data_IF_810576879699
#
_entry.id   IF_810576879699
#
_cell.length_a   1.000
_cell.length_b   1.000
_cell.length_c   1.000
_cell.angle_alpha   90.00
_cell.angle_beta   90.00
_cell.angle_gamma   90.00
#
_symmetry.space_group_name_H-M   'P 1'
#
loop_
_entity.id
_entity.type
_entity.pdbx_description
1 polymer ?
#
# COMPACT_ATOMS: atom_id res chain seq x y z
N UNK A 1 9.81 19.64 7.93
CA UNK A 1 10.84 18.93 9.01
C UNK A 1 9.42 18.32 9.53
N UNK A 2 9.74 16.90 9.51
CA UNK A 2 9.00 15.69 10.10
C UNK A 2 9.78 14.66 9.85
N UNK A 3 11.51 15.44 10.47
CA UNK A 3 11.99 13.69 10.20
C UNK A 3 11.34 12.82 11.25
N UNK A 4 11.01 11.90 11.45
CA UNK A 4 10.31 10.75 12.21
C UNK A 4 11.16 10.06 13.32
N UNK A 5 11.12 11.18 14.19
CA UNK A 5 11.85 10.33 15.76
C UNK A 5 10.36 9.60 16.44
N UNK A 6 10.75 8.21 16.35
CA UNK A 6 10.20 7.77 16.80
C UNK A 6 10.62 7.12 18.24
N UNK A 7 9.72 8.05 19.51
CA UNK A 7 10.08 8.00 20.55
C UNK A 7 9.19 6.72 21.22
N UNK A 8 10.54 5.79 21.62
CA UNK A 8 9.94 4.68 22.30
C UNK A 8 9.56 5.05 23.25
N UNK A 9 8.34 3.78 23.77
CA UNK A 9 7.83 4.24 24.79
C UNK A 9 8.12 3.86 26.33
N UNK A 10 8.25 4.34 27.58
CA UNK A 10 8.76 3.79 28.81
C UNK A 10 8.30 2.35 28.74
N UNK A 11 7.61 1.56 28.43
CA UNK A 11 7.47 0.37 28.79
C UNK A 11 7.87 -0.46 27.84
N UNK A 12 8.30 -0.04 26.82
CA UNK A 12 9.44 -0.95 25.70
C UNK A 12 10.76 -0.78 26.67
N UNK A 13 11.39 0.06 27.15
CA UNK A 13 12.93 -0.21 27.98
C UNK A 13 12.84 -1.31 28.94
N UNK A 14 11.77 -1.69 29.51
CA UNK A 14 11.74 -2.56 30.82
C UNK A 14 11.61 -3.84 30.36
N UNK A 15 10.58 -3.93 29.15
CA UNK A 15 10.63 -5.25 28.49
C UNK A 15 12.54 -5.72 27.92
N UNK A 16 12.63 -4.58 26.88
CA UNK A 16 14.87 -5.27 26.89
C UNK A 16 15.23 -5.21 28.11
N UNK A 17 15.50 -4.52 28.29
CA UNK A 17 16.39 -4.90 30.08
C UNK A 17 16.26 -6.35 30.71
N UNK A 18 14.63 -6.74 30.19
CA UNK A 18 14.25 -7.84 30.86
C UNK A 18 14.70 -9.09 29.99
N UNK A 19 14.68 -8.66 28.64
CA UNK A 19 14.90 -9.56 27.26
C UNK A 19 15.98 -9.34 26.43
N UNK A 20 17.39 -9.19 27.57
CA UNK A 20 18.66 -8.81 26.60
C UNK A 20 19.35 -9.55 25.46
N UNK A 21 19.10 -10.58 25.72
CA UNK A 21 19.00 -11.44 24.12
C UNK A 21 18.03 -12.16 23.44
N UNK A 22 17.17 -11.45 22.73
CA UNK A 22 15.67 -12.42 22.10
C UNK A 22 15.99 -13.13 21.38
N UNK A 23 15.42 -14.44 21.39
CA UNK A 23 15.57 -15.33 20.43
C UNK A 23 15.96 -15.28 19.33
N UNK A 24 17.29 -15.62 18.81
CA UNK A 24 17.46 -15.37 16.85
C UNK A 24 15.84 -15.35 15.93
N UNK A 25 15.59 -14.83 15.75
CA UNK A 25 14.85 -14.60 14.45
C UNK A 25 15.47 -14.68 12.87
N UNK A 26 14.97 -15.91 13.01
CA UNK A 26 15.68 -16.56 11.36
C UNK A 26 14.54 -16.34 10.46
N UNK A 27 15.12 -16.06 8.98
CA UNK A 27 14.36 -16.01 7.74
C UNK A 27 13.31 -16.99 7.85
N UNK A 28 13.37 -18.14 8.59
CA UNK A 28 12.51 -19.43 8.42
C UNK A 28 11.76 -19.48 9.50
N UNK A 29 10.98 -18.11 10.19
CA UNK A 29 10.38 -17.72 11.11
C UNK A 29 8.86 -17.81 10.76
N UNK A 30 7.58 -18.39 10.78
CA UNK A 30 6.20 -18.24 9.77
C UNK A 30 5.98 -17.33 9.80
N UNK A 31 6.19 -16.13 10.31
CA UNK A 31 5.66 -14.66 9.82
C UNK A 31 6.62 -13.90 9.09
N UNK A 32 8.17 -14.50 8.66
CA UNK A 32 8.96 -13.92 8.04
C UNK A 32 8.25 -14.26 6.54
N UNK A 33 8.30 -15.60 6.74
CA UNK A 33 7.86 -16.28 5.37
C UNK A 33 6.27 -16.13 4.56
N UNK A 34 5.53 -15.65 5.55
CA UNK A 34 4.17 -15.36 5.51
C UNK A 34 4.17 -13.77 4.57
N UNK A 35 4.92 -13.03 5.51
CA UNK A 35 5.32 -11.55 5.21
C UNK A 35 5.93 -11.24 3.84
N UNK A 36 6.57 -12.27 3.45
CA UNK A 36 7.66 -12.91 2.05
C UNK A 36 6.69 -12.82 0.73
N UNK A 37 6.35 -14.01 1.33
CA UNK A 37 5.16 -14.82 0.53
C UNK A 37 4.07 -13.75 -0.13
N UNK A 38 3.31 -12.90 0.64
CA UNK A 38 2.47 -11.91 0.97
C UNK A 38 2.90 -11.02 -0.52
N UNK A 39 4.15 -10.62 0.05
CA UNK A 39 4.65 -9.44 -0.44
C UNK A 39 4.98 -9.99 -1.95
N UNK A 40 5.65 -11.25 -2.19
CA UNK A 40 6.05 -11.59 -3.55
C UNK A 40 4.86 -11.98 -4.51
N UNK A 41 3.84 -12.30 -4.20
CA UNK A 41 2.39 -12.86 -4.84
C UNK A 41 1.96 -11.28 -5.12
N UNK A 42 1.97 -10.17 -4.15
CA UNK A 42 1.13 -8.82 -4.34
C UNK A 42 1.48 -8.35 -5.94
N UNK A 43 3.09 -8.48 -5.35
CA UNK A 43 4.19 -7.97 -6.84
C UNK A 43 4.16 -8.69 -8.14
N UNK A 44 4.16 -9.67 -7.87
CA UNK A 44 3.53 -11.00 -9.52
C UNK A 44 2.50 -10.81 -9.76
N UNK A 45 0.88 -10.13 -9.09
CA UNK A 45 0.15 -10.27 -9.36
C UNK A 45 -0.17 -9.00 -10.26
N UNK A 46 0.35 -7.99 -9.34
CA UNK A 46 0.81 -6.31 -10.50
C UNK A 46 1.48 -6.44 -11.90
N UNK A 47 2.66 -7.35 -11.73
CA UNK A 47 3.67 -7.58 -12.88
C UNK A 47 2.81 -7.98 -14.08
N UNK A 48 2.51 -8.91 -13.66
CA UNK A 48 1.18 -9.92 -14.47
C UNK A 48 0.18 -9.11 -15.19
N UNK A 49 -0.34 -8.20 -14.91
CA UNK A 49 -1.22 -7.02 -15.60
C UNK A 49 -1.01 -6.35 -16.89
N UNK A 50 -1.02 -6.73 -17.94
CA UNK A 50 -0.16 -6.39 -19.41
C UNK A 50 -1.69 -5.00 -19.37
N UNK A 51 -1.59 -4.13 -18.80
CA UNK A 51 -2.52 -2.96 -18.92
C UNK A 51 -2.05 -2.02 -19.63
N UNK A 52 -2.71 -0.43 -19.85
CA UNK A 52 -2.66 0.25 -20.42
C UNK A 52 -2.98 1.59 -19.69
N UNK A 53 -2.69 1.80 -18.22
CA UNK A 53 -3.01 2.55 -16.89
C UNK A 53 -1.97 2.92 -16.40
N UNK A 54 -1.42 3.53 -16.04
CA UNK A 54 -0.27 3.91 -14.97
C UNK A 54 -0.76 4.00 -13.64
N UNK A 55 0.23 3.83 -12.60
CA UNK A 55 -0.18 3.78 -11.32
C UNK A 55 -0.65 5.32 -11.09
N UNK A 56 0.28 6.12 -11.80
CA UNK A 56 -0.13 7.39 -11.41
C UNK A 56 -1.48 7.86 -11.93
N UNK A 57 -1.86 7.74 -13.02
CA UNK A 57 -3.10 7.54 -13.35
C UNK A 57 -4.66 6.97 -12.96
N UNK A 58 -4.43 6.27 -12.04
CA UNK A 58 -5.46 5.81 -10.88
C UNK A 58 -5.77 6.41 -9.60
N UNK A 59 -4.19 6.93 -9.21
CA UNK A 59 -3.73 7.67 -8.16
C UNK A 59 -4.53 9.43 -8.40
N UNK A 60 -4.32 9.48 -9.44
CA UNK A 60 -5.02 11.37 -9.91
C UNK A 60 -6.33 10.89 -10.19
N UNK A 61 -6.80 10.07 -10.25
CA UNK A 61 -8.59 10.05 -10.60
C UNK A 61 -9.26 9.97 -9.09
N UNK A 62 -8.66 8.83 -8.52
CA UNK A 62 -8.75 8.54 -7.19
C UNK A 62 -9.29 10.01 -6.24
N UNK A 63 -7.98 10.42 -6.44
CA UNK A 63 -7.44 11.84 -5.90
C UNK A 63 -9.01 13.16 -6.28
N UNK A 64 -8.70 13.28 -7.29
CA UNK A 64 -9.77 14.21 -7.99
C UNK A 64 -11.20 13.91 -7.46
N UNK A 65 -11.96 12.22 -7.52
CA UNK A 65 -13.17 11.93 -7.15
C UNK A 65 -12.89 12.19 -5.45
N UNK A 66 -12.08 11.99 -4.91
CA UNK A 66 -12.47 12.49 -3.60
C UNK A 66 -12.41 13.93 -3.32
N UNK A 67 -11.47 14.74 -3.75
CA UNK A 67 -11.20 15.78 -3.94
C UNK A 67 -12.99 16.76 -4.00
N UNK A 68 -13.30 16.33 -5.33
CA UNK A 68 -14.79 16.48 -5.59
C UNK A 68 -15.96 16.16 -4.59
N UNK A 69 -16.07 15.34 -4.08
CA UNK A 69 -17.51 14.50 -3.52
C UNK A 69 -17.14 14.15 -2.15
N UNK A 70 -16.02 14.01 -1.70
CA UNK A 70 -15.51 14.16 -0.55
C UNK A 70 -14.79 14.71 0.33
N UNK A 71 -14.70 16.11 -0.21
CA UNK A 71 -14.14 17.36 0.25
C UNK A 71 -14.66 17.82 1.98
N UNK A 72 -14.80 19.13 1.73
CA UNK A 72 -15.31 19.70 2.94
C UNK A 72 -16.57 19.75 2.56
N UNK A 73 -16.82 20.39 1.79
CA UNK A 73 -18.76 20.23 1.36
C UNK A 73 -18.90 19.12 0.94
N UNK A 74 -20.12 18.25 1.60
CA UNK A 74 -20.51 16.83 1.11
C UNK A 74 -22.20 17.06 1.23
N UNK A 75 -22.38 16.42 -0.49
CA UNK A 75 -23.88 16.26 -0.51
C UNK A 75 -24.69 14.92 -0.11
N UNK A 76 -25.62 13.82 0.10
CA UNK A 76 -25.63 12.39 -0.41
C UNK A 76 -25.15 11.90 -1.36
N UNK A 77 -25.65 12.86 -2.50
CA UNK A 77 -25.83 12.57 -4.23
C UNK A 77 -24.70 12.18 -4.28
N UNK A 78 -23.34 13.66 -3.99
CA UNK A 78 -21.98 13.44 -4.24
C UNK A 78 -21.31 12.11 -3.61
N UNK A 79 -21.36 11.84 -2.35
CA UNK A 79 -21.19 10.98 -1.76
C UNK A 79 -21.68 9.35 -2.24
N UNK A 80 -22.76 9.24 -2.69
CA UNK A 80 -23.68 8.07 -3.32
C UNK A 80 -22.73 7.60 -4.89
N UNK A 81 -22.33 8.86 -5.00
CA UNK A 81 -21.46 8.79 -6.75
C UNK A 81 -19.86 8.50 -6.28
N UNK A 82 -19.50 8.67 -5.54
CA UNK A 82 -18.07 8.36 -5.06
C UNK A 82 -18.10 6.81 -4.69
N UNK A 83 -19.09 6.44 -3.94
CA UNK A 83 -19.24 4.79 -3.09
C UNK A 83 -19.32 4.50 -4.05
N UNK A 84 -20.32 4.27 -5.27
CA UNK A 84 -20.49 3.94 -6.54
C UNK A 84 -19.03 3.85 -7.43
N UNK A 85 -18.30 4.96 -7.62
CA UNK A 85 -17.50 4.87 -8.22
C UNK A 85 -15.86 4.39 -7.81
N UNK A 86 -15.54 4.13 -6.60
CA UNK A 86 -14.58 3.52 -6.31
C UNK A 86 -14.51 1.98 -6.27
N UNK A 87 -15.65 1.23 -6.30
CA UNK A 87 -15.09 0.02 -6.66
C UNK A 87 -14.73 -0.31 -7.84
N UNK A 88 -15.69 0.35 -8.92
CA UNK A 88 -15.40 0.55 -9.86
C UNK A 88 -13.55 1.07 -10.59
N UNK A 89 -13.14 1.80 -10.17
CA UNK A 89 -11.77 2.11 -10.12
C UNK A 89 -10.81 1.34 -9.81
N UNK A 90 -11.28 0.55 -8.51
CA UNK A 90 -10.78 -0.84 -7.93
C UNK A 90 -10.44 -1.50 -8.74
N UNK A 91 -11.50 -1.90 -9.52
CA UNK A 91 -11.86 -3.31 -10.81
C UNK A 91 -10.84 -2.59 -11.92
N UNK A 92 -11.04 -1.76 -12.56
CA UNK A 92 -9.89 -1.15 -13.38
C UNK A 92 -8.66 -1.58 -13.36
N UNK A 93 -8.22 -1.01 -11.67
CA UNK A 93 -7.00 -0.81 -11.34
C UNK A 93 -6.51 -2.14 -11.32
N UNK A 94 -6.80 -3.41 -11.15
CA UNK A 94 -6.71 -5.20 -11.68
C UNK A 94 -6.84 -5.43 -12.88
N UNK A 95 -7.35 -4.68 -13.91
CA UNK A 95 -7.57 -5.27 -15.21
C UNK A 95 -5.97 -4.38 -15.77
N UNK A 96 -6.26 -3.08 -15.76
CA UNK A 96 -5.43 -2.24 -16.51
C UNK A 96 -4.14 -1.20 -15.87
N UNK A 97 -3.85 -2.09 -14.90
CA UNK A 97 -2.65 -1.22 -14.68
C UNK A 97 -0.99 -1.81 -15.28
N UNK A 98 -0.89 -1.13 -15.48
CA UNK A 98 0.53 -1.34 -16.33
C UNK A 98 2.03 -0.75 -15.40
N UNK A 99 2.57 -1.70 -14.97
CA UNK A 99 3.36 -1.59 -14.04
C UNK A 99 5.23 -1.45 -15.01
N UNK A 100 5.30 -0.78 -15.50
CA UNK A 100 6.72 -0.68 -16.25
C UNK A 100 7.63 -1.38 -15.47
N UNK A 101 8.41 -2.24 -16.40
CA UNK A 101 10.10 -3.60 -15.72
C UNK A 101 9.71 -4.64 -15.55
N UNK A 102 10.44 -5.42 -15.11
CA UNK A 102 10.12 -6.82 -14.99
C UNK A 102 10.47 -7.37 -13.23
N UNK A 103 10.40 -6.57 -12.05
CA UNK A 103 9.99 -6.45 -11.08
C UNK A 103 11.51 -6.86 -10.33
N UNK A 104 12.37 -7.45 -10.85
CA UNK A 104 13.68 -7.38 -10.49
C UNK A 104 14.75 -6.78 -10.17
N UNK A 105 14.31 -5.09 -10.86
CA UNK A 105 15.34 -3.88 -10.35
C UNK A 105 14.58 -2.90 -9.97
N UNK A 106 14.98 -1.73 -8.81
CA UNK A 106 13.87 -0.69 -7.74
C UNK A 106 13.17 -0.12 -9.04
N UNK A 107 11.87 -0.60 -8.61
CA UNK A 107 11.06 0.15 -9.54
C UNK A 107 9.79 1.16 -9.04
N UNK A 108 10.80 2.58 -9.17
CA UNK A 108 9.63 3.53 -8.19
C UNK A 108 8.30 3.53 -8.49
N UNK A 109 7.64 3.28 -9.23
CA UNK A 109 6.41 2.82 -9.78
C UNK A 109 5.78 1.93 -8.75
N UNK A 110 6.17 0.73 -8.19
CA UNK A 110 5.81 -0.26 -6.92
C UNK A 110 5.68 0.46 -5.49
N UNK A 111 6.14 1.51 -5.28
CA UNK A 111 5.97 2.44 -4.60
C UNK A 111 5.54 3.63 -4.00
N UNK A 112 4.69 4.11 -5.64
CA UNK A 112 3.25 4.95 -5.50
C UNK A 112 2.53 4.33 -5.83
#
# INVERSE_FOLDING_TARGET
LADGYFVLPATINDYIAKNPKPAEVTAEHPAAVEAVKETTDRLERLLAVDGDRTPDSFHREIGELMWEYCGMARTEEGLRKALARIPQIREEFWKRIKVPGEGAEFNQSLER
#
